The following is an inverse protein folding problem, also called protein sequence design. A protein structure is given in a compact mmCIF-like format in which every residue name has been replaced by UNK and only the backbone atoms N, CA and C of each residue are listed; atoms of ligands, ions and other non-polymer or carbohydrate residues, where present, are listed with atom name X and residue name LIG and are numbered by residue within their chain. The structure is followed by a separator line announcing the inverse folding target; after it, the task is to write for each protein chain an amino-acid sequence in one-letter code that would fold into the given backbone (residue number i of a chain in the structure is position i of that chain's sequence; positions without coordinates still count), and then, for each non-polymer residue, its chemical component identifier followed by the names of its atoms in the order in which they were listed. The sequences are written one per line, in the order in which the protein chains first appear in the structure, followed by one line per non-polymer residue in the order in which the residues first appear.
data_IF_540230294673
#
_entry.id   IF_540230294673
#
_cell.length_a   1.000
_cell.length_b   1.000
_cell.length_c   1.000
_cell.angle_alpha   90.00
_cell.angle_beta   90.00
_cell.angle_gamma   90.00
#
_symmetry.space_group_name_H-M   'P 1'
#
loop_
_entity.id
_entity.type
_entity.pdbx_description
1 polymer ?
#
# COMPACT_ATOMS: atom_id res chain seq x y z
N UNK A 1 22.06 3.62 -12.71
CA UNK A 1 21.51 3.51 -11.60
C UNK A 1 22.68 3.04 -10.21
N UNK A 2 23.04 3.64 -9.30
CA UNK A 2 23.57 2.83 -8.53
C UNK A 2 22.76 1.91 -7.40
N UNK A 3 23.25 0.97 -7.89
CA UNK A 3 22.56 -0.45 -7.43
C UNK A 3 22.81 -1.17 -6.20
N UNK A 4 24.25 -0.41 -5.77
CA UNK A 4 24.37 -0.92 -3.70
C UNK A 4 24.47 0.72 -3.03
N UNK A 5 23.95 0.44 -2.01
CA UNK A 5 24.45 1.46 -1.17
C UNK A 5 26.16 2.00 -1.09
N UNK A 6 26.09 3.33 -0.54
CA UNK A 6 27.72 3.42 -0.43
C UNK A 6 27.87 2.23 0.77
N UNK A 7 29.91 2.08 1.00
CA UNK A 7 30.32 1.72 2.10
C UNK A 7 29.95 1.85 3.52
N UNK A 8 30.08 3.16 3.61
CA UNK A 8 29.70 3.09 5.08
C UNK A 8 28.15 3.10 5.61
N UNK A 9 27.13 3.27 4.67
CA UNK A 9 26.11 2.48 4.56
C UNK A 9 25.88 0.88 4.63
N UNK A 10 26.50 0.23 3.99
CA UNK A 10 26.60 -0.80 3.92
C UNK A 10 27.00 -1.47 5.52
N UNK A 11 28.61 -1.01 5.77
CA UNK A 11 28.93 -1.00 7.29
C UNK A 11 27.66 -0.42 8.03
N UNK A 12 26.86 0.37 8.06
CA UNK A 12 26.11 0.55 9.09
C UNK A 12 24.62 0.01 9.51
N UNK A 13 24.56 -0.80 8.03
CA UNK A 13 23.35 -1.81 7.83
C UNK A 13 23.93 -3.12 8.26
N UNK A 14 25.02 -3.65 8.19
CA UNK A 14 25.53 -4.95 9.10
C UNK A 14 25.79 -4.53 11.00
N UNK A 15 26.25 -3.54 11.29
CA UNK A 15 26.21 -3.08 12.41
C UNK A 15 24.89 -3.24 13.36
N UNK A 16 23.75 -2.29 12.16
CA UNK A 16 22.59 -2.49 12.87
C UNK A 16 21.96 -4.12 12.63
N UNK A 17 22.09 -5.33 12.01
CA UNK A 17 21.46 -5.94 11.82
C UNK A 17 21.87 -6.93 13.04
N UNK A 18 23.90 -6.64 12.80
CA UNK A 18 24.27 -7.53 14.45
C UNK A 18 24.09 -7.68 15.85
N UNK A 19 23.74 -6.03 15.82
CA UNK A 19 23.46 -6.00 17.01
C UNK A 19 21.90 -6.37 17.33
N UNK A 20 21.00 -6.31 16.47
CA UNK A 20 19.29 -6.53 16.72
C UNK A 20 19.76 -8.11 16.97
N UNK A 21 20.38 -9.26 15.93
CA UNK A 21 21.11 -10.72 16.35
C UNK A 21 21.31 -10.69 17.56
N UNK A 22 22.50 -9.51 18.26
CA UNK A 22 23.39 -10.31 18.97
C UNK A 22 21.90 -10.17 20.82
N UNK A 23 20.82 -9.01 20.33
CA UNK A 23 19.96 -8.83 21.53
C UNK A 23 19.27 -9.98 21.14
N UNK A 24 18.62 -10.72 20.14
CA UNK A 24 17.36 -11.03 20.09
C UNK A 24 17.65 -12.54 19.57
N UNK A 25 18.95 -13.04 19.36
CA UNK A 25 18.95 -14.50 18.90
C UNK A 25 19.68 -14.70 17.57
N UNK A 26 20.09 -15.14 16.95
CA UNK A 26 20.21 -15.59 15.46
C UNK A 26 19.11 -16.29 14.97
N UNK A 27 18.24 -17.01 15.80
CA UNK A 27 17.19 -18.22 15.38
C UNK A 27 15.85 -17.05 14.49
N UNK A 28 15.88 -16.08 14.55
CA UNK A 28 14.39 -15.48 13.39
C UNK A 28 15.11 -15.32 12.25
N UNK A 29 16.82 -14.78 12.00
CA UNK A 29 17.36 -14.35 11.07
C UNK A 29 17.74 -15.45 10.33
N UNK A 30 18.33 -16.69 10.68
CA UNK A 30 18.63 -17.84 10.10
C UNK A 30 17.50 -18.89 9.73
N UNK A 31 16.41 -19.41 10.81
CA UNK A 31 15.64 -20.38 10.38
C UNK A 31 14.09 -19.77 10.14
N UNK A 32 13.89 -18.95 10.48
CA UNK A 32 12.16 -18.24 9.58
C UNK A 32 12.36 -18.22 8.37
N UNK A 33 11.32 -18.52 8.06
CA UNK A 33 11.01 -18.43 6.50
C UNK A 33 11.12 -17.23 6.39
N UNK A 34 11.29 -17.24 4.41
CA UNK A 34 11.11 -15.85 3.65
C UNK A 34 9.87 -15.51 3.63
N UNK A 35 8.85 -14.98 4.09
CA UNK A 35 7.55 -14.79 3.97
C UNK A 35 7.11 -14.38 2.22
N UNK A 36 6.35 -14.92 1.43
CA UNK A 36 6.51 -14.87 -0.05
C UNK A 36 4.63 -14.10 -0.24
N UNK A 37 4.71 -12.97 -1.02
CA UNK A 37 3.44 -12.89 -1.79
C UNK A 37 2.93 -14.06 -2.43
N UNK A 38 2.32 -14.65 -1.74
CA UNK A 38 1.59 -16.19 -2.63
C UNK A 38 0.60 -16.02 -1.47
N UNK A 39 -0.74 -17.11 -2.12
CA UNK A 39 -1.48 -17.29 -1.31
C UNK A 39 -0.92 -18.57 -0.29
N UNK A 40 -0.07 -19.03 -0.79
CA UNK A 40 0.58 -20.34 0.87
C UNK A 40 0.78 -19.51 2.14
N UNK A 41 1.05 -18.25 1.82
CA UNK A 41 0.89 -17.27 3.29
C UNK A 41 0.06 -16.23 3.51
N UNK A 42 -0.59 -15.72 2.62
CA UNK A 42 -1.81 -15.60 2.78
C UNK A 42 -2.87 -15.77 1.65
N UNK A 43 -3.49 -17.02 2.20
CA UNK A 43 -4.96 -17.67 1.62
C UNK A 43 -6.18 -17.19 2.22
N UNK A 44 -6.50 -16.18 2.86
CA UNK A 44 -7.48 -15.10 3.01
C UNK A 44 -7.91 -14.78 2.11
N UNK A 45 -9.51 -14.83 1.54
CA UNK A 45 -10.17 -13.51 1.32
C UNK A 45 -10.12 -11.70 1.39
N UNK A 46 -9.63 -10.95 0.95
CA UNK A 46 -9.62 -9.87 0.59
C UNK A 46 -10.88 -9.15 0.60
N UNK A 47 -11.34 -8.03 1.26
CA UNK A 47 -12.82 -7.76 1.32
C UNK A 47 -12.43 -5.74 1.26
N UNK A 48 -11.16 -5.68 1.58
CA UNK A 48 -10.72 -3.93 1.90
C UNK A 48 -11.46 -3.51 2.98
N UNK A 49 -11.65 -4.34 3.68
CA UNK A 49 -12.29 -3.71 5.27
C UNK A 49 -11.05 -4.18 6.30
N UNK A 50 -11.11 -3.29 7.59
CA UNK A 50 -11.12 -3.35 9.07
C UNK A 50 -10.72 -5.03 9.33
N UNK A 51 -10.92 -5.90 9.21
CA UNK A 51 -11.52 -7.43 9.64
C UNK A 51 -10.40 -7.86 8.54
N UNK A 52 -10.25 -7.44 7.33
CA UNK A 52 -9.12 -8.19 6.58
C UNK A 52 -7.89 -7.63 6.83
N UNK A 53 -7.70 -6.29 6.83
CA UNK A 53 -6.60 -5.94 7.99
C UNK A 53 -5.93 -6.84 8.95
N UNK A 54 -6.87 -6.75 10.52
CA UNK A 54 -6.71 -7.52 11.17
C UNK A 54 -6.52 -8.99 11.36
N UNK A 55 -6.62 -9.76 9.69
CA UNK A 55 -7.05 -11.07 9.69
C UNK A 55 -5.10 -11.06 8.88
N UNK A 56 -4.37 -9.91 8.22
CA UNK A 56 -3.58 -10.08 7.78
C UNK A 56 -2.58 -9.66 8.86
N UNK A 57 -2.05 -8.72 9.50
CA UNK A 57 -1.98 -8.77 10.60
C UNK A 57 -1.64 -9.93 11.75
N UNK A 58 -2.80 -10.60 12.03
CA UNK A 58 -2.87 -11.74 13.08
C UNK A 58 -1.89 -13.08 12.17
N UNK A 59 -1.92 -13.33 10.85
CA UNK A 59 -1.12 -14.06 10.21
C UNK A 59 0.78 -13.26 10.24
N UNK A 60 0.73 -12.57 10.22
CA UNK A 60 2.19 -11.45 10.44
C UNK A 60 2.75 -11.27 11.57
N UNK A 61 1.89 -11.23 12.81
CA UNK A 61 2.17 -11.38 14.32
C UNK A 61 2.47 -13.03 15.00
N UNK A 62 1.58 -13.76 14.07
CA UNK A 62 1.72 -15.72 14.38
C UNK A 62 3.13 -16.00 13.57
N UNK A 63 3.71 -15.31 12.32
CA UNK A 63 4.65 -15.54 11.99
C UNK A 63 6.10 -15.55 12.67
N UNK A 64 5.75 -14.27 13.37
CA UNK A 64 7.05 -13.66 14.54
C UNK A 64 6.86 -13.94 15.80
N UNK A 65 6.01 -14.99 16.02
CA UNK A 65 5.67 -15.72 17.58
C UNK A 65 5.09 -14.69 18.70
N UNK A 66 4.67 -13.65 17.91
CA UNK A 66 3.57 -12.90 18.67
C UNK A 66 2.45 -12.95 18.35
N UNK A 67 1.81 -14.05 18.10
CA UNK A 67 0.33 -14.82 17.68
C UNK A 67 -0.83 -15.06 19.12
N UNK A 68 0.10 -14.70 20.08
CA UNK A 68 -0.64 -14.73 21.19
C UNK A 68 -1.60 -13.09 21.46
N UNK A 69 -1.02 -11.95 20.56
CA UNK A 69 -1.66 -11.01 20.53
C UNK A 69 -2.77 -10.64 19.61
N UNK A 70 -3.65 -10.23 20.25
CA UNK A 70 -4.97 -9.70 19.14
C UNK A 70 -5.12 -8.38 18.71
N UNK A 71 -4.31 -8.25 17.15
CA UNK A 71 -4.77 -6.98 16.60
C UNK A 71 -6.15 -6.35 16.03
N UNK A 72 -6.03 -5.23 16.12
CA UNK A 72 -7.77 -4.73 16.36
C UNK A 72 -6.66 -3.97 14.89
N UNK A 73 -7.47 -3.04 14.41
CA UNK A 73 -7.17 -2.15 13.15
C UNK A 73 -8.18 -0.97 13.14
N UNK A 74 -8.20 0.64 13.83
CA UNK A 74 -9.02 1.85 12.75
C UNK A 74 -8.88 1.91 11.72
N UNK A 75 -10.03 1.74 10.60
CA UNK A 75 -9.60 2.73 9.40
C UNK A 75 -10.24 4.16 9.08
N UNK A 76 -9.03 5.13 8.31
CA UNK A 76 -9.19 6.18 8.46
C UNK A 76 -9.32 7.08 6.83
N UNK A 77 -9.64 8.12 6.98
CA UNK A 77 -9.58 8.65 5.23
C UNK A 77 -8.44 9.67 5.31
N UNK A 78 -8.46 10.45 6.36
CA UNK A 78 -7.08 11.69 6.36
C UNK A 78 -6.69 11.34 7.46
N UNK A 79 -4.76 11.74 7.17
CA UNK A 79 -3.94 11.66 8.50
C UNK A 79 -4.34 11.91 9.85
N UNK A 80 -5.45 13.33 9.79
CA UNK A 80 -5.72 14.04 10.80
C UNK A 80 -6.91 13.77 11.19
N UNK A 81 -7.51 13.10 10.96
CA UNK A 81 -9.04 12.40 11.55
C UNK A 81 -8.63 11.24 12.56
N UNK A 82 -7.52 11.06 12.97
CA UNK A 82 -7.24 10.14 14.12
C UNK A 82 -8.35 9.97 15.16
N UNK A 83 -8.82 8.99 15.20
CA UNK A 83 -9.72 8.75 16.71
C UNK A 83 -8.84 9.57 18.29
N UNK A 84 -9.03 10.12 18.78
CA UNK A 84 -8.54 10.54 20.36
C UNK A 84 -8.10 9.08 20.77
N UNK A 85 -7.04 8.61 20.65
CA UNK A 85 -7.08 7.31 21.62
C UNK A 85 -7.08 7.55 22.94
N UNK A 86 -7.85 7.85 23.67
CA UNK A 86 -7.56 8.17 25.10
C UNK A 86 -6.21 7.50 25.84
N UNK A 87 -6.07 7.63 27.09
CA UNK A 87 -5.34 7.73 27.96
C UNK A 87 -4.30 6.35 27.86
N UNK A 88 -4.67 5.47 27.08
CA UNK A 88 -4.24 3.95 26.71
C UNK A 88 -3.42 3.81 25.81
N UNK A 89 -2.96 5.00 24.69
CA UNK A 89 -2.11 5.18 23.85
C UNK A 89 -0.95 5.77 24.72
N UNK A 90 0.08 5.01 24.88
CA UNK A 90 1.35 4.99 25.56
C UNK A 90 2.13 5.97 25.16
N UNK A 91 3.16 6.77 25.82
CA UNK A 91 3.80 7.56 25.36
C UNK A 91 4.81 7.50 24.19
N UNK A 92 4.33 6.22 23.34
CA UNK A 92 5.15 5.59 22.54
C UNK A 92 4.69 5.23 21.18
N UNK A 93 3.36 5.85 20.91
CA UNK A 93 2.90 5.87 19.60
C UNK A 93 3.22 6.66 18.51
N UNK A 94 3.50 5.49 17.89
CA UNK A 94 4.65 6.05 16.17
C UNK A 94 3.56 6.96 15.39
N UNK A 95 3.17 7.61 15.89
CA UNK A 95 2.04 8.49 14.91
C UNK A 95 3.03 9.20 13.68
N UNK A 96 2.69 8.89 12.56
CA UNK A 96 3.26 9.57 11.18
C UNK A 96 2.15 10.53 10.32
N UNK A 97 2.94 11.61 10.02
CA UNK A 97 1.81 12.47 9.45
C UNK A 97 1.63 11.56 8.15
N UNK A 98 0.73 11.70 7.13
CA UNK A 98 0.73 11.09 5.92
C UNK A 98 0.43 10.23 5.78
N UNK A 99 0.92 9.24 6.48
CA UNK A 99 1.35 7.61 6.70
C UNK A 99 -0.35 6.44 5.90
N UNK A 100 0.27 6.22 5.40
CA UNK A 100 -0.37 4.37 4.67
C UNK A 100 -1.06 3.44 6.19
N UNK A 101 -0.10 3.57 7.39
CA UNK A 101 -0.62 2.59 8.11
C UNK A 101 0.39 3.17 9.34
N UNK A 102 -0.48 3.00 10.44
CA UNK A 102 0.76 3.09 12.37
C UNK A 102 0.29 2.12 12.93
N UNK A 103 1.39 1.61 13.81
CA UNK A 103 1.21 1.27 15.16
C UNK A 103 1.06 2.23 16.51
N UNK A 104 -0.10 1.50 17.22
CA UNK A 104 -0.43 2.56 18.06
C UNK A 104 0.17 1.91 19.38
N UNK A 105 0.83 0.92 19.81
CA UNK A 105 1.00 0.16 21.06
C UNK A 105 0.32 -0.85 20.93
N UNK A 106 0.79 -1.66 22.33
CA UNK A 106 0.31 -2.98 23.32
C UNK A 106 -0.76 -2.40 23.99
N UNK A 107 -1.65 -2.82 24.40
CA UNK A 107 -2.55 -2.53 25.77
C UNK A 107 -3.10 -4.23 26.31
N UNK A 108 -2.36 -4.42 27.19
CA UNK A 108 -2.69 -6.24 27.68
C UNK A 108 -1.98 -6.68 26.48
N UNK A 109 -3.29 -7.93 25.75
CA UNK A 109 -3.04 -8.72 24.72
C UNK A 109 -3.39 -7.95 23.23
N UNK A 110 -4.18 -6.58 23.38
CA UNK A 110 -4.71 -5.85 22.16
C UNK A 110 -3.01 -5.52 21.48
N UNK A 111 -2.96 -5.56 20.03
CA UNK A 111 -2.08 -4.72 18.94
C UNK A 111 -2.74 -3.73 18.34
N UNK A 112 -2.77 -2.72 18.11
CA UNK A 112 -3.69 -1.78 17.90
C UNK A 112 -2.93 -1.43 16.55
N UNK A 113 -3.44 -1.49 15.50
CA UNK A 113 -2.83 -0.74 14.06
C UNK A 113 -4.19 0.19 13.56
N UNK A 114 -3.98 1.18 12.87
CA UNK A 114 -4.55 2.20 12.01
C UNK A 114 -3.86 1.75 10.64
N UNK A 115 -4.88 1.98 9.46
CA UNK A 115 -4.98 1.69 8.14
C UNK A 115 -5.68 2.93 7.48
N UNK A 116 -5.11 3.68 6.66
CA UNK A 116 -5.68 4.47 5.92
C UNK A 116 -6.05 3.74 4.41
N UNK A 117 -7.85 4.21 4.22
CA UNK A 117 -8.74 3.39 3.58
C UNK A 117 -8.70 3.57 2.26
N UNK A 118 -7.49 4.43 1.54
CA UNK A 118 -6.56 4.83 0.70
C UNK A 118 -5.93 3.65 -0.33
N UNK A 119 -5.32 3.15 0.49
CA UNK A 119 -4.32 1.93 0.58
C UNK A 119 -5.19 0.40 0.56
N UNK A 120 -6.53 0.25 0.91
CA UNK A 120 -7.26 -0.68 0.70
C UNK A 120 -7.75 -1.59 -0.84
N UNK A 121 -7.34 -0.22 -1.64
CA UNK A 121 -7.05 -1.14 -3.21
C UNK A 121 -6.07 -1.75 -3.72
N UNK A 122 -4.99 -1.52 -2.45
CA UNK A 122 -4.16 -2.11 -3.21
C UNK A 122 -3.65 -3.39 -2.06
N UNK A 123 -4.35 -4.57 -2.32
CA UNK A 123 -3.32 -5.69 -1.46
C UNK A 123 -2.31 -5.90 -1.29
N UNK A 124 -1.14 -5.95 -2.23
CA UNK A 124 0.09 -6.43 -2.39
C UNK A 124 1.40 -5.05 -1.81
N UNK A 125 0.42 -4.06 -1.65
CA UNK A 125 1.08 -2.78 -1.07
C UNK A 125 0.72 -2.91 0.21
N UNK A 126 -0.35 -3.31 0.89
CA UNK A 126 -1.07 -3.20 2.46
C UNK A 126 0.07 -4.37 2.43
N UNK A 127 0.34 -5.82 2.28
CA UNK A 127 1.23 -6.87 2.95
C UNK A 127 2.56 -6.24 3.34
N UNK A 128 3.16 -5.12 2.64
CA UNK A 128 4.57 -4.67 2.67
C UNK A 128 4.11 -3.46 4.05
N UNK A 129 3.01 -2.70 3.67
CA UNK A 129 3.24 -1.97 4.54
C UNK A 129 2.47 -2.47 6.28
N UNK A 130 1.92 -3.83 6.29
CA UNK A 130 1.63 -3.84 7.43
C UNK A 130 2.94 -4.66 8.10
N UNK A 131 3.64 -5.46 7.51
CA UNK A 131 4.90 -5.83 7.84
C UNK A 131 6.10 -4.87 8.21
N UNK A 132 5.88 -4.01 8.13
CA UNK A 132 6.57 -2.97 8.82
C UNK A 132 5.73 -2.52 10.06
N UNK A 133 4.63 -2.51 10.33
CA UNK A 133 3.97 -2.05 11.41
C UNK A 133 4.28 -3.03 12.22
N UNK A 134 4.16 -4.21 11.93
CA UNK A 134 4.26 -5.54 12.38
C UNK A 134 5.76 -5.58 12.93
N UNK A 135 6.77 -5.31 12.81
CA UNK A 135 7.76 -5.03 13.04
C UNK A 135 8.43 -3.45 14.25
N UNK A 136 7.16 -2.69 14.17
CA UNK A 136 7.03 -1.58 15.16
C UNK A 136 6.52 -2.79 16.23
N UNK A 137 5.77 -3.36 16.21
CA UNK A 137 4.86 -3.94 17.36
C UNK A 137 5.85 -4.92 17.76
N UNK A 138 6.91 -5.92 17.11
CA UNK A 138 7.66 -6.80 17.44
C UNK A 138 8.84 -6.18 18.45
N UNK A 139 9.62 -4.27 17.73
CA UNK A 139 10.53 -3.90 18.50
C UNK A 139 9.49 -3.59 20.20
N UNK A 140 8.69 -2.71 20.34
CA UNK A 140 7.99 -2.61 21.07
C UNK A 140 7.98 -3.69 22.35
N UNK A 141 7.33 -5.21 21.75
CA UNK A 141 7.16 -6.00 22.63
C UNK A 141 8.55 -6.81 23.10
N UNK A 142 9.48 -6.21 22.68
CA UNK A 142 10.73 -6.91 22.63
C UNK A 142 12.25 -5.83 23.31
N UNK A 143 11.07 -4.27 23.87
CA UNK A 143 11.85 -3.58 24.34
C UNK A 143 13.21 -2.86 23.83
N UNK A 144 13.20 -2.94 22.16
CA UNK A 144 14.23 -2.64 20.99
C UNK A 144 13.98 -1.24 20.78
N UNK A 145 12.73 -0.33 21.18
CA UNK A 145 12.68 0.98 20.52
C UNK A 145 13.72 1.97 20.85
N UNK A 146 14.44 2.75 19.89
CA UNK A 146 14.95 3.78 19.98
C UNK A 146 14.27 5.25 20.17
N UNK A 147 15.06 5.96 21.28
CA UNK A 147 14.25 7.71 21.27
C UNK A 147 14.31 8.42 20.03
N UNK A 148 15.42 8.29 19.24
CA UNK A 148 15.12 9.20 17.91
C UNK A 148 14.14 8.19 16.63
N UNK A 149 13.01 8.71 16.44
CA UNK A 149 12.00 8.38 16.04
C UNK A 149 12.74 8.02 14.26
N UNK A 150 13.49 9.34 13.80
CA UNK A 150 14.18 8.77 12.26
C UNK A 150 14.92 7.59 12.52
N UNK A 151 15.37 7.48 13.42
CA UNK A 151 16.50 6.33 13.69
C UNK A 151 15.38 4.91 13.99
N UNK A 152 14.59 5.03 14.93
CA UNK A 152 13.43 3.97 14.76
C UNK A 152 13.08 3.17 13.77
N UNK A 153 12.91 4.08 12.83
CA UNK A 153 12.19 3.81 11.54
C UNK A 153 13.06 2.86 10.55
N UNK A 154 14.41 3.37 10.59
CA UNK A 154 15.18 2.37 10.00
C UNK A 154 15.74 1.61 10.21
N UNK A 155 15.50 1.50 11.69
CA UNK A 155 15.83 -0.04 12.55
C UNK A 155 14.35 -0.80 12.42
N UNK A 156 13.23 -0.62 11.93
CA UNK A 156 12.53 -1.29 12.23
C UNK A 156 12.34 -1.93 10.43
N UNK A 157 13.15 -1.11 9.61
CA UNK A 157 13.09 -1.91 8.30
C UNK A 157 14.08 -3.00 8.62
N UNK A 158 14.99 -2.45 9.24
CA UNK A 158 16.09 -3.94 9.41
C UNK A 158 15.84 -5.02 10.20
N UNK A 159 14.46 -4.69 11.39
CA UNK A 159 14.10 -5.71 11.81
C UNK A 159 12.99 -6.50 10.97
N UNK A 160 12.68 -6.10 9.66
CA UNK A 160 11.14 -6.74 8.85
C UNK A 160 12.07 -7.67 8.09
N UNK A 161 13.42 -7.33 7.48
CA UNK A 161 14.31 -8.55 6.85
C UNK A 161 15.29 -9.62 8.14
N UNK A 162 15.33 -8.96 9.38
CA UNK A 162 15.61 -10.52 10.72
C UNK A 162 14.84 -11.37 10.80
N UNK A 163 13.35 -10.57 10.87
CA UNK A 163 12.08 -11.47 10.96
C UNK A 163 11.63 -12.45 9.56
N UNK A 164 11.96 -12.26 8.46
CA UNK A 164 11.73 -12.84 7.48
C UNK A 164 10.65 -12.11 6.84
N UNK A 165 10.65 -11.27 6.81
CA UNK A 165 9.42 -9.95 5.95
C UNK A 165 9.93 -9.30 4.90
N UNK A 166 11.27 -9.48 4.66
CA UNK A 166 12.29 -8.51 3.70
C UNK A 166 11.80 -8.41 2.49
N UNK A 167 11.30 -9.99 1.22
CA UNK A 167 10.83 -9.60 0.44
C UNK A 167 9.33 -8.63 0.23
N UNK A 168 8.58 -8.77 1.19
CA UNK A 168 7.62 -7.93 1.27
C UNK A 168 8.07 -6.35 1.36
N UNK A 169 8.50 -6.04 1.92
CA UNK A 169 8.99 -4.47 2.23
C UNK A 169 9.66 -4.07 1.50
N UNK A 170 10.60 -4.22 1.12
CA UNK A 170 11.79 -4.15 -0.06
C UNK A 170 10.49 -3.71 -1.41
N UNK A 171 9.24 -4.40 -1.79
CA UNK A 171 8.69 -3.97 -2.75
C UNK A 171 7.68 -2.93 -2.28
N UNK A 172 7.75 -3.09 -1.30
CA UNK A 172 6.83 -1.63 -0.06
C UNK A 172 7.84 -0.17 -0.29
N UNK A 173 9.18 -0.28 0.02
CA UNK A 173 10.20 0.69 -0.05
C UNK A 173 10.29 1.76 -0.89
N UNK A 174 10.12 1.41 -2.13
CA UNK A 174 9.84 2.23 -3.47
C UNK A 174 8.89 3.26 -3.25
N UNK A 175 7.58 2.46 -2.70
CA UNK A 175 6.23 3.65 -2.72
C UNK A 175 6.24 4.50 -1.37
N UNK A 176 6.89 4.29 -0.34
CA UNK A 176 7.30 5.12 0.78
C UNK A 176 7.89 6.35 0.60
N UNK A 177 8.73 5.84 -0.73
CA UNK A 177 9.84 7.32 -1.10
C UNK A 177 8.88 8.09 -2.18
N UNK A 178 8.10 7.23 -2.96
CA UNK A 178 7.73 8.39 -3.60
C UNK A 178 5.85 9.08 -2.89
N UNK A 179 5.73 8.59 -1.73
CA UNK A 179 4.35 9.62 -0.78
C UNK A 179 4.77 10.54 -0.12
N UNK A 180 6.49 10.33 0.02
CA UNK A 180 7.15 11.78 0.34
C UNK A 180 8.24 12.53 -1.03
N UNK A 181 7.66 12.96 -1.91
CA UNK A 181 8.11 14.14 -2.42
C UNK A 181 6.89 14.31 -3.81
N UNK A 182 6.15 15.64 -3.91
CA UNK A 182 5.81 16.25 -4.70
C UNK A 182 5.54 17.52 -4.56
N UNK A 183 6.82 18.74 -4.77
CA UNK A 183 7.10 20.35 -4.33
C UNK A 183 7.34 20.44 -6.07
N UNK A 184 5.82 21.00 -6.85
CA UNK A 184 6.09 21.73 -7.93
C UNK A 184 7.02 21.63 -9.30
N UNK A 185 6.60 23.12 -9.76
CA UNK A 185 7.22 22.47 -11.30
C UNK A 185 8.28 23.46 -11.37
N UNK A 186 9.19 23.27 -10.32
CA UNK A 186 11.04 23.71 -10.64
C UNK A 186 12.07 22.35 -10.16
N UNK A 187 12.30 21.77 -11.42
CA UNK A 187 13.54 20.52 -11.15
C UNK A 187 15.30 22.06 -10.27
N UNK A 188 14.90 22.12 -9.43
CA UNK A 188 16.24 22.30 -9.23
C UNK A 188 16.99 21.16 -8.33
N UNK A 189 18.13 21.02 -9.21
CA UNK A 189 19.44 20.12 -8.61
C UNK A 189 19.49 20.08 -7.26
N UNK A 190 19.50 19.93 -6.16
CA UNK A 190 19.77 20.27 -5.05
C UNK A 190 19.75 18.35 -4.85
N UNK A 191 21.23 18.53 -4.31
CA UNK A 191 21.42 16.75 -3.90
C UNK A 191 20.82 17.49 -2.73
N UNK A 192 19.64 16.75 -2.37
CA UNK A 192 19.05 16.67 -1.04
C UNK A 192 19.27 15.62 0.25
N UNK A 193 19.94 15.46 0.29
CA UNK A 193 20.43 14.37 1.48
C UNK A 193 19.15 14.28 2.31
N UNK A 194 17.99 13.99 2.36
CA UNK A 194 16.99 13.58 3.58
C UNK A 194 16.08 12.65 2.64
N UNK A 195 16.16 11.50 2.70
CA UNK A 195 14.65 10.39 2.82
C UNK A 195 14.69 10.04 4.18
N UNK A 196 13.80 11.35 5.08
CA UNK A 196 13.51 11.12 6.60
C UNK A 196 12.74 9.66 6.78
N UNK A 197 13.09 9.25 7.57
CA UNK A 197 12.56 7.69 7.52
C UNK A 197 13.11 6.46 7.39
N UNK A 198 13.00 6.01 6.24
CA UNK A 198 12.73 4.84 5.48
C UNK A 198 14.62 4.86 5.29
N UNK A 199 14.67 3.38 5.09
CA UNK A 199 15.98 2.59 4.25
C UNK A 199 15.58 2.56 2.63
N UNK A 200 16.46 3.20 2.10
CA UNK A 200 16.64 3.15 0.73
C UNK A 200 16.22 2.09 -0.07
N UNK A 201 16.11 1.63 -1.21
CA UNK A 201 15.37 0.77 -1.80
C UNK A 201 16.60 -0.09 -2.08
N UNK A 202 18.15 0.37 -2.19
CA UNK A 202 18.94 -0.15 -2.11
C UNK A 202 19.86 -0.70 -1.15
N UNK A 203 19.39 0.02 0.47
CA UNK A 203 19.86 -0.53 1.36
C UNK A 203 18.31 -1.99 1.87
N UNK A 204 17.71 -1.52 1.71
CA UNK A 204 16.56 -3.04 2.28
C UNK A 204 16.96 -4.24 0.72
N UNK A 205 17.34 -4.03 -0.46
CA UNK A 205 17.34 -4.82 -0.88
C UNK A 205 19.14 -5.87 -0.80
N UNK A 206 19.89 -5.10 -0.19
CA UNK A 206 20.91 -5.33 0.10
C UNK A 206 20.61 -6.20 1.87
N UNK A 207 20.08 -5.76 2.75
CA UNK A 207 19.93 -6.66 3.77
C UNK A 207 19.34 -7.88 3.31
N UNK A 208 18.27 -7.63 2.30
CA UNK A 208 17.58 -9.19 2.26
C UNK A 208 18.82 -10.38 1.46
N UNK A 209 19.48 -9.30 0.58
CA UNK A 209 20.59 -10.22 -0.32
C UNK A 209 21.34 -10.80 1.02
N UNK A 210 21.88 -9.26 1.87
CA UNK A 210 22.50 -10.40 3.44
C UNK A 210 21.76 -11.47 4.54
N UNK A 211 20.92 -11.48 4.27
CA UNK A 211 20.00 -12.70 4.65
C UNK A 211 20.21 -14.19 4.26
N UNK A 212 20.13 -13.96 2.29
CA UNK A 212 19.72 -14.84 1.87
C UNK A 212 21.39 -15.67 1.90
N UNK A 213 22.24 -14.83 1.65
CA UNK A 213 24.11 -15.41 1.43
C UNK A 213 24.30 -16.08 2.93
N UNK A 214 23.87 -15.22 4.24
CA UNK A 214 24.16 -16.10 5.24
C UNK A 214 23.95 -16.98 5.11
N UNK A 215 22.36 -17.05 4.88
CA UNK A 215 21.83 -18.97 5.16
C UNK A 215 22.33 -19.80 4.12
N UNK A 216 23.52 -19.62 3.28
CA UNK A 216 24.08 -20.26 2.21
C UNK A 216 23.18 -20.76 0.97
N UNK A 217 22.00 -20.14 1.06
CA UNK A 217 20.68 -19.95 0.41
C UNK A 217 21.24 -19.61 -1.53
N UNK A 218 22.63 -19.70 -2.03
CA UNK A 218 22.60 -19.23 -2.97
C UNK A 218 22.09 -19.44 -4.35
N UNK A 219 21.63 -20.73 -4.23
CA UNK A 219 20.73 -21.31 -5.27
C UNK A 219 18.88 -20.77 -5.09
N UNK A 220 18.72 -20.09 -4.43
CA UNK A 220 17.22 -19.59 -4.21
C UNK A 220 17.24 -18.23 -4.78
N UNK A 221 18.69 -17.55 -4.88
CA UNK A 221 18.83 -15.92 -5.59
C UNK A 221 17.50 -15.99 -6.75
N UNK A 222 17.64 -16.59 -7.64
CA UNK A 222 16.73 -16.49 -8.79
C UNK A 222 15.31 -16.64 -8.75
N UNK A 223 14.88 -17.18 -7.88
CA UNK A 223 13.54 -17.77 -7.35
C UNK A 223 12.72 -16.43 -6.29
N UNK A 224 14.44 -15.52 -5.36
CA UNK A 224 13.70 -14.61 -4.22
C UNK A 224 13.89 -13.69 -5.40
N UNK A 225 14.82 -12.90 -6.34
CA UNK A 225 14.64 -12.11 -7.34
C UNK A 225 13.59 -11.95 -8.11
N UNK A 226 12.93 -13.41 -8.62
CA UNK A 226 11.90 -12.94 -9.65
C UNK A 226 10.63 -12.78 -8.64
N UNK A 227 11.04 -12.39 -7.50
CA UNK A 227 9.48 -12.02 -6.62
C UNK A 227 9.23 -10.53 -6.28
N UNK A 228 10.78 -10.09 -6.56
CA UNK A 228 10.97 -8.96 -6.59
C UNK A 228 10.35 -7.80 -8.04
N UNK A 229 10.27 -6.49 -7.85
CA UNK A 229 10.11 -5.63 -8.58
C UNK A 229 11.22 -5.37 -9.25
N UNK A 230 10.79 -5.40 -10.97
CA UNK A 230 12.37 -5.14 -11.53
C UNK A 230 13.71 -4.35 -11.05
N UNK A 231 13.65 -3.16 -10.40
CA UNK A 231 14.77 -2.37 -10.00
C UNK A 231 14.54 -3.24 -8.64
N UNK A 232 14.36 -3.92 -7.48
CA UNK A 232 14.57 -4.27 -6.78
C UNK A 232 15.33 -5.46 -6.57
N UNK A 233 15.52 -6.60 -7.55
CA UNK A 233 15.34 -7.36 -7.84
C UNK A 233 17.18 -7.15 -8.80
N UNK A 234 16.86 -5.97 -9.89
CA UNK A 234 18.55 -5.54 -9.73
C UNK A 234 19.68 -5.54 -8.41
N UNK A 235 19.03 -4.32 -7.74
CA UNK A 235 19.60 -4.61 -6.57
C UNK A 235 20.04 -5.82 -5.91
N UNK A 236 18.98 -6.60 -5.24
CA UNK A 236 19.00 -8.05 -4.83
C UNK A 236 20.49 -8.27 -5.12
N UNK A 237 19.82 -8.86 -6.93
CA UNK A 237 21.14 -9.69 -7.07
C UNK A 237 22.23 -9.20 -7.39
N UNK A 238 22.97 -7.77 -7.83
CA UNK A 238 24.11 -6.53 -7.35
C UNK A 238 24.77 -7.08 -6.11
N UNK A 239 24.03 -6.96 -5.12
CA UNK A 239 24.14 -7.81 -3.36
C UNK A 239 24.80 -8.59 -3.50
N UNK A 240 23.85 -10.01 -3.74
CA UNK A 240 23.95 -11.25 -3.72
C UNK A 240 25.59 -11.69 -4.64
N UNK A 241 25.69 -10.88 -5.67
CA UNK A 241 27.06 -11.60 -6.47
C UNK A 241 28.63 -10.37 -5.57
N UNK A 242 28.54 -9.77 -4.47
CA UNK A 242 29.26 -8.97 -4.23
C UNK A 242 29.76 -9.75 -2.95
N UNK A 243 28.74 -10.38 -2.17
CA UNK A 243 28.82 -10.74 -0.56
C UNK A 243 29.56 -12.22 -0.46
N UNK A 244 30.46 -12.34 -0.04
CA UNK A 244 30.61 -13.88 0.73
C UNK A 244 29.93 -14.26 1.56
N UNK A 245 30.10 -15.66 1.68
CA UNK A 245 28.96 -16.02 2.98
C UNK A 245 29.84 -15.76 3.89
N UNK A 246 31.20 -16.16 4.44
CA UNK A 246 31.99 -16.56 5.02
C UNK A 246 32.30 -15.27 5.81
N UNK A 247 32.44 -14.06 5.15
CA UNK A 247 32.80 -12.66 5.51
C UNK A 247 31.24 -12.74 6.39
N UNK A 248 30.07 -12.26 5.57
CA UNK A 248 28.56 -12.17 6.22
C UNK A 248 28.24 -12.93 7.59
N UNK A 249 28.63 -14.19 7.56
CA UNK A 249 28.80 -14.61 8.95
C UNK A 249 29.33 -14.00 9.89
N UNK A 250 30.79 -13.89 9.36
CA UNK A 250 31.61 -13.37 10.60
C UNK A 250 31.06 -11.71 10.89
N UNK A 251 30.40 -10.66 9.77
CA UNK A 251 30.39 -9.79 10.39
C UNK A 251 29.43 -9.66 10.99
N UNK A 252 28.11 -10.68 10.89
CA UNK A 252 26.86 -10.55 11.75
C UNK A 252 27.46 -11.08 12.95
N UNK A 253 28.50 -11.60 13.45
CA UNK A 253 28.95 -12.68 14.85
C UNK A 253 27.89 -13.69 14.85
N UNK A 254 27.68 -14.23 13.35
CA UNK A 254 27.03 -15.70 13.77
C UNK A 254 27.76 -16.82 14.15
N UNK A 255 26.76 -17.55 14.75
CA UNK A 255 27.67 -19.35 14.93
C UNK A 255 27.67 -20.07 13.70
N UNK A 256 28.49 -20.94 13.94
CA UNK A 256 29.19 -22.53 12.65
C UNK A 256 27.96 -22.06 12.52
N UNK A 257 27.90 -22.57 11.04
CA UNK A 257 26.76 -22.59 9.82
C UNK A 257 26.16 -24.11 10.66
N UNK A 258 27.08 -25.26 10.60
CA UNK A 258 26.90 -26.51 10.66
C UNK A 258 25.84 -26.81 12.48
N UNK A 259 25.89 -25.43 13.07
CA UNK A 259 25.25 -25.78 14.18
C UNK A 259 23.65 -24.89 14.07
N UNK A 260 23.45 -24.41 12.68
CA UNK A 260 21.97 -23.70 12.76
C UNK A 260 20.99 -24.26 12.84
N UNK A 261 20.00 -23.75 13.53
CA UNK A 261 18.71 -24.56 13.06
C UNK A 261 18.24 -24.64 11.79
N UNK A 262 17.37 -25.98 11.71
CA UNK A 262 17.12 -26.34 10.57
C UNK A 262 15.65 -25.33 10.73
N UNK A 263 15.38 -25.01 9.19
CA UNK A 263 14.33 -24.32 8.49
C UNK A 263 13.01 -24.60 9.28
N UNK A 264 12.47 -23.30 9.66
CA UNK A 264 10.76 -23.94 9.93
C UNK A 264 10.36 -23.90 9.06
N UNK A 265 9.34 -24.73 9.25
CA UNK A 265 8.14 -24.90 7.71
C UNK A 265 7.22 -23.44 8.03
N UNK A 266 6.95 -23.09 6.92
CA UNK A 266 5.67 -22.19 7.26
C UNK A 266 4.42 -22.76 8.03
N UNK A 267 4.41 -22.10 8.75
CA UNK A 267 2.80 -21.84 9.29
C UNK A 267 1.87 -20.81 9.32
N UNK A 268 1.26 -21.31 8.93
CA UNK A 268 -0.21 -21.02 8.02
C UNK A 268 -0.94 -20.76 9.11
N UNK A 269 -1.03 -20.50 10.26
CA UNK A 269 -1.83 -20.80 11.25
C UNK A 269 -3.66 -20.56 10.46
N UNK A 270 -4.00 -21.63 10.56
CA UNK A 270 -5.58 -22.12 10.57
C UNK A 270 -6.24 -20.86 11.72
N UNK A 271 -6.48 -19.59 10.70
CA UNK A 271 -7.61 -19.10 11.18
C UNK A 271 -8.43 -19.45 11.23
N UNK A 272 -9.62 -20.30 12.08
CA UNK A 272 -10.65 -20.89 11.54
C UNK A 272 -11.33 -19.84 11.65
N UNK A 273 -12.28 -19.82 10.33
CA UNK A 273 -12.59 -18.52 10.04
C UNK A 273 -13.94 -18.22 11.10
N UNK A 274 -13.50 -17.02 11.38
CA UNK A 274 -14.14 -16.31 12.43
C UNK A 274 -16.30 -16.68 12.44
N UNK A 275 -16.62 -17.47 13.07
CA UNK A 275 -17.71 -18.12 12.60
C UNK A 275 -18.29 -16.50 12.37
N UNK A 276 -19.03 -16.52 11.33
CA UNK A 276 -19.24 -14.86 11.03
C UNK A 276 -20.75 -14.60 12.08
N UNK A 277 -19.96 -13.80 12.64
CA UNK A 277 -21.08 -13.57 13.78
C UNK A 277 -22.17 -13.03 13.20
N UNK A 278 -23.36 -14.52 13.09
CA UNK A 278 -24.51 -14.21 12.17
C UNK A 278 -25.39 -13.02 12.14
N UNK A 279 -24.81 -12.26 11.14
CA UNK A 279 -25.04 -10.68 11.17
C UNK A 279 -26.52 -11.66 10.15
N UNK A 280 -27.46 -11.87 10.83
CA UNK A 280 -29.17 -11.88 10.38
C UNK A 280 -29.06 -11.57 9.09
N UNK A 281 -28.81 -12.14 7.97
CA UNK A 281 -29.37 -11.91 6.78
C UNK A 281 -31.03 -11.65 6.45
N UNK A 282 -31.60 -11.05 7.49
CA UNK A 282 -32.63 -10.33 7.65
C UNK A 282 -32.85 -8.89 8.05
N UNK A 283 -31.67 -8.26 7.75
CA UNK A 283 -32.02 -6.77 7.26
C UNK A 283 -31.98 -6.54 6.15
N UNK A 284 -32.80 -5.82 5.62
CA UNK A 284 -32.79 -5.36 4.10
C UNK A 284 -31.36 -4.00 4.38
N UNK A 285 -30.35 -4.27 4.34
CA UNK A 285 -29.22 -3.28 4.73
C UNK A 285 -29.08 -2.75 3.13
N UNK A 286 -29.82 -1.32 3.08
CA UNK A 286 -30.17 -0.46 1.96
C UNK A 286 -28.75 -0.13 1.20
N UNK A 287 -28.47 0.27 0.22
CA UNK A 287 -26.89 0.49 -0.01
C UNK A 287 -26.31 1.00 0.63
N UNK A 288 -25.02 0.41 0.87
CA UNK A 288 -23.82 0.99 1.95
C UNK A 288 -23.78 2.88 1.51
N UNK A 289 -24.36 2.84 2.71
CA UNK A 289 -24.14 5.00 2.59
C UNK A 289 -22.93 5.42 3.54
N UNK A 290 -21.67 4.81 2.79
CA UNK A 290 -20.32 5.25 3.48
C UNK A 290 -19.46 6.30 3.75
N UNK A 291 -20.18 7.59 3.09
CA UNK A 291 -20.20 8.69 2.87
C UNK A 291 -21.60 9.94 2.95
N UNK A 292 -22.02 9.25 4.22
CA UNK A 292 -23.89 9.75 4.64
C UNK A 292 -23.18 10.63 5.36
N UNK A 293 -23.67 11.91 4.85
CA UNK A 293 -23.15 13.77 5.45
C UNK A 293 -21.86 14.37 4.70
N UNK A 294 -21.44 13.66 4.02
CA UNK A 294 -20.24 14.15 3.67
C UNK A 294 -20.12 14.84 2.23
N UNK A 295 -19.66 15.78 1.89
CA UNK A 295 -20.08 16.42 0.65
C UNK A 295 -19.27 15.73 -0.57
N UNK A 296 -20.23 15.86 -1.40
CA UNK A 296 -19.69 14.83 -2.79
C UNK A 296 -20.24 16.04 -3.90
N UNK A 297 -19.58 15.68 -5.26
CA UNK A 297 -19.46 16.37 -6.38
C UNK A 297 -20.39 15.38 -7.63
N UNK A 298 -21.03 16.27 -8.52
CA UNK A 298 -21.04 15.48 -9.68
C UNK A 298 -20.29 15.13 -10.66
N UNK A 299 -19.53 14.26 -11.07
CA UNK A 299 -18.43 14.66 -12.48
C UNK A 299 -18.95 13.98 -13.61
N UNK A 300 -18.96 15.21 -14.40
CA UNK A 300 -19.16 14.88 -16.12
C UNK A 300 -18.30 13.65 -16.94
N UNK A 301 -19.18 12.87 -17.13
CA UNK A 301 -18.70 11.52 -17.67
C UNK A 301 -18.69 11.73 -18.76
N UNK A 302 -18.57 11.57 -20.21
CA UNK A 302 -18.89 11.40 -21.55
C UNK A 302 -18.66 10.08 -22.07
N UNK A 303 -19.43 9.33 -22.29
CA UNK A 303 -19.29 8.05 -23.15
C UNK A 303 -18.92 7.82 -24.89
N UNK A 304 -17.87 9.17 -24.96
CA UNK A 304 -17.22 9.20 -26.36
C UNK A 304 -16.16 8.34 -26.59
N UNK A 305 -15.21 8.37 -25.51
CA UNK A 305 -14.47 7.30 -25.46
C UNK A 305 -14.82 5.95 -25.34
N UNK A 306 -15.89 5.10 -24.92
CA UNK A 306 -16.06 3.74 -25.14
C UNK A 306 -16.99 3.64 -26.26
N UNK A 307 -17.66 4.73 -26.76
CA UNK A 307 -18.57 4.70 -27.72
C UNK A 307 -17.68 4.62 -29.33
N UNK A 308 -16.93 5.73 -29.03
CA UNK A 308 -15.33 5.73 -30.12
C UNK A 308 -14.96 4.34 -30.58
N UNK A 309 -14.28 3.34 -29.56
CA UNK A 309 -13.60 2.22 -29.73
C UNK A 309 -14.90 1.14 -30.27
N UNK A 310 -16.11 1.47 -30.00
CA UNK A 310 -16.89 0.51 -30.45
C UNK A 310 -17.38 0.75 -31.78
N UNK A 311 -17.72 1.87 -32.36
CA UNK A 311 -17.87 2.64 -33.72
C UNK A 311 -16.94 2.15 -34.27
N UNK A 312 -15.37 2.36 -33.88
CA UNK A 312 -13.91 1.75 -34.67
C UNK A 312 -14.30 0.21 -34.80
N UNK A 313 -14.85 -0.53 -33.92
CA UNK A 313 -14.42 -2.50 -34.31
C UNK A 313 -15.76 -2.32 -35.59
N UNK A 314 -16.66 -2.03 -35.00
CA UNK A 314 -17.86 -1.96 -35.86
C UNK A 314 -17.60 -1.55 -37.43
N UNK A 315 -16.86 -0.10 -37.58
CA UNK A 315 -16.35 0.08 -38.82
C UNK A 315 -15.46 -1.06 -39.42
N UNK A 316 -14.37 -1.32 -38.45
CA UNK A 316 -13.59 -2.54 -39.15
C UNK A 316 -14.56 -3.57 -39.93
N UNK A 317 -15.20 -4.13 -38.59
CA UNK A 317 -15.89 -5.55 -39.68
C UNK A 317 -16.81 -5.09 -40.55
N UNK A 318 -17.30 -3.77 -41.28
CA UNK A 318 -17.99 -3.60 -42.12
C UNK A 318 -16.69 -3.39 -43.19
N UNK A 319 -15.74 -2.44 -43.17
CA UNK A 319 -14.56 -2.71 -44.02
C UNK A 319 -14.44 -4.28 -44.62
N UNK A 320 -14.28 -4.98 -43.98
CA UNK A 320 -13.76 -6.34 -44.10
C UNK A 320 -14.72 -7.05 -44.76
N UNK A 321 -16.39 -6.80 -44.16
CA UNK A 321 -16.89 -7.35 -45.37
C UNK A 321 -17.38 -6.71 -46.57
N UNK A 322 -16.72 -5.17 -46.90
CA UNK A 322 -16.70 -4.51 -48.03
C UNK A 322 -15.57 -5.05 -48.72
N UNK A 323 -14.53 -5.53 -48.27
CA UNK A 323 -13.26 -6.18 -49.09
C UNK A 323 -14.02 -7.46 -49.16
N UNK A 324 -14.60 -8.24 -49.11
CA UNK A 324 -15.22 -9.85 -49.62
C UNK A 324 -16.41 -9.33 -50.98
N UNK A 325 -16.94 -7.98 -50.47
CA UNK A 325 -17.68 -7.52 -51.93
C UNK A 325 -16.96 -6.78 -53.12
N UNK A 326 -15.64 -7.45 -53.22
CA UNK A 326 -14.31 -6.16 -54.10
C UNK A 326 -14.56 -4.84 -54.09
N UNK A 327 -14.57 -4.40 -52.64
CA UNK A 327 -14.05 -3.02 -52.44
C UNK A 327 -12.77 -2.61 -52.08
N UNK A 328 -12.12 -1.63 -52.57
CA UNK A 328 -10.38 -1.46 -52.30
C UNK A 328 -10.45 -1.57 -50.86
N UNK A 329 -9.00 -2.66 -50.50
CA UNK A 329 -8.76 -2.53 -49.43
C UNK A 329 -8.48 -1.50 -48.38
N UNK A 330 -7.85 -0.31 -48.76
CA UNK A 330 -8.21 1.28 -48.28
C UNK A 330 -9.22 1.46 -47.76
N UNK A 331 -10.35 1.43 -47.84
CA UNK A 331 -11.49 1.57 -47.16
C UNK A 331 -12.41 1.27 -45.79
N UNK A 332 -10.72 0.14 -45.72
CA UNK A 332 -10.88 -1.12 -44.10
C UNK A 332 -10.51 0.45 -43.11
N UNK A 333 -9.24 1.25 -43.02
CA UNK A 333 -8.67 2.30 -41.99
C UNK A 333 -9.85 3.52 -41.86
N UNK A 334 -10.55 3.76 -43.12
CA UNK A 334 -11.12 4.34 -43.67
C UNK A 334 -12.67 4.54 -42.60
N UNK A 335 -13.29 3.58 -43.26
CA UNK A 335 -14.77 2.84 -42.34
C UNK A 335 -14.43 2.91 -40.97
N UNK A 336 -13.30 2.31 -40.58
CA UNK A 336 -12.81 2.24 -38.87
C UNK A 336 -12.88 3.55 -38.29
N UNK A 337 -12.41 4.49 -38.41
CA UNK A 337 -11.59 5.54 -38.50
C UNK A 337 -13.36 6.60 -38.20
N UNK A 338 -13.84 6.54 -39.74
CA UNK A 338 -15.40 7.10 -39.76
C UNK A 338 -16.27 6.64 -38.41
N UNK A 339 -16.49 5.57 -37.94
CA UNK A 339 -17.19 4.82 -37.19
C UNK A 339 -16.61 5.07 -36.20
N UNK A 340 -15.29 5.39 -35.63
CA UNK A 340 -14.98 5.90 -34.37
C UNK A 340 -15.21 7.38 -34.36
N UNK A 341 -15.51 8.39 -35.27
CA UNK A 341 -15.31 10.12 -35.11
C UNK A 341 -17.38 10.00 -34.75
N UNK A 342 -17.91 9.05 -35.58
CA UNK A 342 -19.55 8.95 -35.43
C UNK A 342 -19.89 9.12 -33.95
N UNK A 343 -19.33 7.15 -33.87
CA UNK A 343 -19.19 7.10 -31.53
C UNK A 343 -18.83 7.65 -30.95
N UNK A 344 -17.89 8.88 -31.12
CA UNK A 344 -17.41 9.49 -30.21
C UNK A 344 -18.47 10.58 -30.22
N UNK A 345 -18.95 11.62 -31.80
CA UNK A 345 -19.51 12.24 -31.37
C UNK A 345 -21.28 11.87 -30.77
N UNK A 346 -21.69 10.65 -30.83
CA UNK A 346 -22.58 10.49 -30.51
C UNK A 346 -22.52 10.20 -28.58
N UNK A 347 -21.44 9.58 -28.24
CA UNK A 347 -21.13 9.59 -26.89
C UNK A 347 -20.71 10.83 -26.19
N UNK A 348 -20.20 11.92 -26.55
CA UNK A 348 -19.79 12.97 -26.25
C UNK A 348 -21.68 13.81 -25.78
N UNK A 349 -22.91 13.74 -27.10
CA UNK A 349 -23.96 14.35 -26.61
C UNK A 349 -24.43 13.09 -25.31
N UNK A 350 -23.97 11.74 -24.89
CA UNK A 350 -24.58 11.31 -23.85
C UNK A 350 -23.80 11.62 -22.32
N UNK A 351 -24.05 12.93 -21.92
CA UNK A 351 -23.24 13.21 -21.17
C UNK A 351 -24.11 12.72 -19.81
N UNK A 352 -23.42 11.74 -18.56
CA UNK A 352 -24.20 11.13 -17.34
C UNK A 352 -22.89 11.57 -16.34
N UNK A 353 -23.80 11.65 -15.51
CA UNK A 353 -23.12 12.55 -14.11
C UNK A 353 -22.68 11.03 -13.38
N UNK A 354 -21.66 10.94 -12.46
CA UNK A 354 -21.31 9.88 -11.47
C UNK A 354 -20.33 10.55 -10.36
N UNK A 355 -20.57 10.02 -9.60
CA UNK A 355 -20.00 10.41 -7.86
C UNK A 355 -18.50 10.90 -7.69
N UNK A 356 -18.34 11.82 -7.24
CA UNK A 356 -16.80 12.15 -7.48
C UNK A 356 -16.15 11.77 -6.40
N UNK A 357 -16.63 10.68 -5.80
CA UNK A 357 -16.07 9.44 -4.96
C UNK A 357 -15.25 8.39 -5.41
N UNK A 358 -14.08 8.17 -5.56
CA UNK A 358 -13.37 7.11 -6.82
C UNK A 358 -13.83 5.83 -5.92
N UNK A 359 -14.66 5.39 -5.06
CA UNK A 359 -14.96 4.75 -4.43
C UNK A 359 -16.49 4.02 -4.64
N UNK A 360 -16.80 5.30 -4.88
CA UNK A 360 -18.54 5.11 -5.12
C UNK A 360 -18.51 4.94 -6.68
N UNK A 361 -18.33 5.75 -7.58
CA UNK A 361 -18.48 5.69 -9.00
C UNK A 361 -19.90 5.85 -9.51
N UNK A 362 -20.57 5.83 -8.51
CA UNK A 362 -22.46 5.75 -8.71
C UNK A 362 -23.33 7.00 -9.59
N UNK A 363 -23.60 6.49 -10.38
CA UNK A 363 -24.55 7.20 -11.48
C UNK A 363 -25.72 8.03 -10.47
N UNK A 364 -25.63 9.30 -10.63
CA UNK A 364 -26.39 10.60 -10.36
C UNK A 364 -27.53 10.85 -11.40
N UNK A 365 -28.47 11.02 -10.93
CA UNK A 365 -29.89 11.77 -11.80
C UNK A 365 -29.32 13.51 -11.30
N UNK A 366 -30.03 14.49 -12.75
CA UNK A 366 -29.62 15.64 -12.45
C UNK A 366 -30.41 16.19 -11.37
N UNK A 367 -31.34 15.19 -10.80
CA UNK A 367 -32.49 15.86 -9.18
C UNK A 367 -32.07 15.15 -7.77
N UNK A 368 -31.03 14.60 -8.04
CA UNK A 368 -30.27 14.02 -6.93
C UNK A 368 -29.34 14.99 -5.69
N UNK A 369 -30.38 14.91 -4.67
CA UNK A 369 -29.17 15.54 -3.50
C UNK A 369 -28.69 14.90 -2.42
N UNK A 370 -28.80 13.59 -2.43
CA UNK A 370 -27.44 12.46 -1.65
C UNK A 370 -27.46 11.63 -2.92
N UNK A 371 -26.44 11.20 -2.94
CA UNK A 371 -25.59 9.57 -3.94
C UNK A 371 -26.19 8.63 -3.84
N UNK A 372 -27.19 8.22 -4.71
CA UNK A 372 -27.67 6.72 -4.64
C UNK A 372 -26.70 5.70 -3.56
N UNK A 373 -25.39 5.53 -4.13
CA UNK A 373 -24.24 4.95 -4.21
C UNK A 373 -24.03 5.09 -2.55
N UNK A 374 -23.54 6.33 -2.06
CA UNK A 374 -22.14 6.34 -1.09
C UNK A 374 -23.08 7.07 0.15
N UNK A 375 -24.47 7.80 -0.44
CA UNK A 375 -25.54 8.59 0.70
C UNK A 375 -24.33 9.97 1.03
N UNK A 376 -23.54 10.28 0.22
CA UNK A 376 -22.94 11.57 0.30
C UNK A 376 -24.00 13.21 -0.25
N UNK A 377 -23.64 13.92 0.65
CA UNK A 377 -24.39 15.40 0.13
C UNK A 377 -24.21 16.01 -1.05
N UNK A 378 -24.97 15.90 -2.63
CA UNK A 378 -24.40 16.26 -3.31
C UNK A 378 -24.35 17.79 -3.45
N UNK A 379 -23.16 18.54 -3.24
CA UNK A 379 -23.07 19.89 -3.45
C UNK A 379 -22.53 20.58 -4.54
N UNK A 380 -22.23 20.14 -5.93
CA UNK A 380 -22.24 21.15 -7.08
C UNK A 380 -22.06 19.84 -8.60
N UNK A 381 -21.40 20.72 -9.56
CA UNK A 381 -20.84 19.58 -10.43
C UNK A 381 -19.41 19.75 -10.92
N UNK A 382 -19.02 19.58 -10.76
CA UNK A 382 -16.78 19.24 -10.98
C UNK A 382 -17.01 18.83 -12.53
N UNK A 383 -15.88 19.27 -13.05
CA UNK A 383 -14.77 18.83 -14.71
C UNK A 383 -14.09 17.83 -14.82
N UNK A 384 -13.65 17.22 -13.86
CA UNK A 384 -13.08 16.55 -13.19
C UNK A 384 -13.45 15.98 -12.14
N UNK A 385 -13.12 14.10 -11.94
CA UNK A 385 -12.59 13.92 -10.07
C UNK A 385 -12.11 14.71 -9.27
N UNK A 386 -10.59 14.87 -10.12
CA UNK A 386 -9.66 15.41 -9.34
C UNK A 386 -9.85 17.22 -8.92
N UNK A 387 -10.76 17.71 -9.77
CA UNK A 387 -11.17 18.85 -9.19
C UNK A 387 -11.97 18.66 -7.56
N UNK A 388 -12.20 17.45 -7.46
CA UNK A 388 -13.04 17.26 -5.76
C UNK A 388 -12.54 18.56 -4.54
N UNK A 389 -11.13 18.08 -4.37
CA UNK A 389 -9.98 18.76 -3.46
C UNK A 389 -10.51 20.38 -3.60
N UNK A 390 -10.34 21.10 -4.95
CA UNK A 390 -10.55 22.27 -5.02
C UNK A 390 -11.97 22.51 -4.76
N UNK A 391 -13.24 21.99 -5.10
CA UNK A 391 -14.01 22.12 -4.79
C UNK A 391 -14.56 21.72 -3.11
N UNK A 392 -14.15 21.18 -2.49
CA UNK A 392 -14.32 21.13 -1.00
C UNK A 392 -13.72 22.21 -0.42
N UNK A 393 -12.70 22.65 -0.53
CA UNK A 393 -11.85 23.84 -0.10
C UNK A 393 -12.50 25.27 -0.28
N UNK A 394 -13.09 25.42 -1.35
CA UNK A 394 -14.21 26.64 -1.71
C UNK A 394 -15.54 26.46 -0.84
N UNK A 395 -15.87 25.40 -0.74
CA UNK A 395 -17.02 24.78 0.33
C UNK A 395 -16.77 25.60 1.88
N UNK A 396 -15.41 25.09 2.08
CA UNK A 396 -14.79 25.53 3.60
C UNK A 396 -14.70 27.29 4.08
N UNK A 397 -14.07 27.74 2.37
CA UNK A 397 -14.08 29.18 2.47
C UNK A 397 -15.33 30.12 2.68
N UNK A 398 -15.93 29.06 2.50
CA UNK A 398 -17.87 30.36 2.25
C UNK A 398 -18.65 29.79 3.51
N UNK A 399 -18.22 28.52 4.03
CA UNK A 399 -18.90 28.58 5.38
C UNK A 399 -18.06 29.49 6.73
N UNK A 400 -16.62 29.65 6.74
CA UNK A 400 -15.44 30.22 7.22
C UNK A 400 -15.85 31.58 7.03
N UNK A 401 -16.63 31.81 6.05
CA UNK A 401 -16.87 33.70 5.88
C UNK A 401 -18.38 33.76 5.94
N UNK A 402 -19.11 33.08 5.76
CA UNK A 402 -20.83 33.12 6.37
C UNK A 402 -20.95 32.72 8.43
N UNK A 403 -19.51 32.47 8.59
CA UNK A 403 -19.56 32.21 10.07
C UNK A 403 -18.73 33.44 10.74
N UNK A 404 -17.53 34.29 10.07
CA UNK A 404 -16.98 35.67 10.09
C UNK A 404 -18.11 36.47 9.86
N UNK A 405 -18.90 36.82 9.43
CA UNK A 405 -19.94 37.92 8.76
C UNK A 405 -21.55 37.67 9.95
N UNK A 406 -21.38 36.30 10.31
CA UNK A 406 -22.46 36.19 11.12
C UNK A 406 -22.16 36.36 12.68
N UNK A 407 -20.85 36.69 12.99
CA UNK A 407 -20.12 37.06 14.49
C UNK A 407 -19.48 38.39 14.45
N UNK A 408 -20.09 38.83 13.24
CA UNK A 408 -20.31 40.25 13.56
C UNK A 408 -19.43 41.51 14.46
N UNK A 409 -18.28 41.42 14.11
CA UNK A 409 -17.86 42.73 14.95
C UNK A 409 -18.50 44.06 14.24
N UNK A 410 -19.06 44.85 14.67
CA UNK A 410 -19.31 46.13 15.19
C UNK A 410 -17.92 47.66 14.72
#
# INVERSE_FOLDING_TARGET
MELLPSEKGQDWLFRALAELIARQGPDPFLSWNLVEPTERYFPDRWNADADSVSRLASRLLAHIELGQLEPTTDLFYEPDETPNLGPSAGPHSSRHEGTAAWFAGIDGKTCRFGMNLRELDQPDSIVGVMSHEVAHAYRHFHDLMDTDRDMEELLTDVTTVYLGLGILTVNGAYRFRMSGSFDGLRASTSYSHSSKGYLSLQAMSFLLAVQTIARGARGEVDRIASLLETNQSACFRAACDRLDQRDVVEMLGLPDPESWPERRMPITPVLEPQANAERTADGDAGPWRFNEGCPVFRVRSSRGGYLSTLGMILGMVAGVLAVRLRLPFYLVPIVSLLGGVIGYSVGRRQMTYCCSDPSCEERMGDEDTVCPGCGGTIMGVIGHANDRLKALEALEIDETKDQYWAEGRD
#
